data_IF_638964341945
#
_entry.id   IF_638964341945
#
_cell.length_a   1.000
_cell.length_b   1.000
_cell.length_c   1.000
_cell.angle_alpha   90.00
_cell.angle_beta   90.00
_cell.angle_gamma   90.00
#
_symmetry.space_group_name_H-M   'P 1'
#
loop_
_entity.id
_entity.type
_entity.pdbx_description
1 polymer ?
#
# COMPACT_ATOMS: atom_id res chain seq x y z
N UNK A 1 -14.79 -15.11 17.68
CA UNK A 1 -15.55 -15.49 16.35
C UNK A 1 -14.76 -16.57 15.84
N UNK A 2 -15.67 -17.09 15.11
CA UNK A 2 -14.85 -18.51 13.91
C UNK A 2 -14.31 -17.81 13.10
N UNK A 3 -13.59 -18.60 12.29
CA UNK A 3 -12.59 -18.60 10.83
C UNK A 3 -13.75 -18.00 10.31
N UNK A 4 -14.34 -18.86 9.74
CA UNK A 4 -15.19 -17.70 8.55
C UNK A 4 -16.21 -16.69 8.61
N UNK A 5 -16.57 -16.25 10.03
CA UNK A 5 -16.92 -15.24 10.62
C UNK A 5 -16.27 -13.89 10.37
N UNK A 6 -14.84 -14.45 10.82
CA UNK A 6 -13.81 -13.39 11.00
C UNK A 6 -13.44 -12.84 9.39
N UNK A 7 -13.22 -13.86 8.77
CA UNK A 7 -13.05 -13.28 7.48
C UNK A 7 -14.49 -12.94 6.51
N UNK A 8 -15.47 -13.04 6.95
CA UNK A 8 -17.14 -12.49 6.96
C UNK A 8 -16.74 -10.81 6.91
N UNK A 9 -16.37 -10.45 8.54
CA UNK A 9 -16.14 -9.21 9.03
C UNK A 9 -15.26 -8.26 8.86
N UNK A 10 -14.24 -8.96 8.36
CA UNK A 10 -12.92 -8.41 7.33
C UNK A 10 -13.48 -8.06 5.82
N UNK A 11 -14.33 -8.77 5.06
CA UNK A 11 -14.46 -8.86 3.90
C UNK A 11 -15.65 -7.27 4.10
N UNK A 12 -16.62 -7.16 5.11
CA UNK A 12 -17.42 -6.35 4.86
C UNK A 12 -16.99 -5.04 5.86
N UNK A 13 -15.45 -4.60 5.93
CA UNK A 13 -14.99 -4.30 7.03
C UNK A 13 -15.96 -3.47 8.51
N UNK A 14 -16.25 -4.27 9.32
CA UNK A 14 -16.19 -4.47 10.26
C UNK A 14 -15.28 -4.35 11.21
N UNK A 15 -14.35 -5.06 11.37
CA UNK A 15 -13.07 -5.48 11.79
C UNK A 15 -11.83 -5.12 10.69
N UNK A 16 -10.93 -4.58 11.15
CA UNK A 16 -9.72 -4.32 10.49
C UNK A 16 -8.09 -5.20 10.87
N UNK A 17 -7.41 -5.60 10.32
CA UNK A 17 -6.00 -6.19 10.90
C UNK A 17 -5.00 -5.24 11.55
N UNK A 18 -5.24 -4.08 11.24
CA UNK A 18 -4.39 -2.91 12.27
C UNK A 18 -5.23 -1.77 11.74
N UNK A 19 -5.14 -0.85 12.92
CA UNK A 19 -5.79 0.18 13.24
C UNK A 19 -4.91 1.44 13.85
N UNK A 20 -5.18 2.90 13.83
CA UNK A 20 -4.75 3.75 14.46
C UNK A 20 -5.78 4.04 15.64
N UNK A 21 -4.94 3.72 16.95
CA UNK A 21 -5.62 4.34 17.87
C UNK A 21 -4.40 4.94 18.84
N UNK A 22 -4.78 6.18 19.26
CA UNK A 22 -4.15 6.61 20.00
C UNK A 22 -2.91 7.38 19.62
N UNK A 23 -2.59 7.76 18.14
CA UNK A 23 -1.61 8.09 17.44
C UNK A 23 -0.74 6.88 16.60
N UNK A 24 -0.87 5.62 17.60
CA UNK A 24 -0.22 4.62 16.83
C UNK A 24 -0.98 3.32 16.01
N UNK A 25 -0.14 2.79 15.56
CA UNK A 25 -0.76 1.10 14.73
C UNK A 25 -0.84 0.40 15.67
N UNK A 26 -1.93 0.03 16.06
CA UNK A 26 -2.41 -1.41 16.32
C UNK A 26 -2.75 -2.71 15.80
N UNK A 27 -2.08 -4.00 15.79
CA UNK A 27 -2.35 -5.05 15.18
C UNK A 27 -3.24 -5.78 15.76
N UNK A 28 -4.62 -6.60 14.82
CA UNK A 28 -5.71 -7.18 14.81
C UNK A 28 -4.35 -8.78 15.01
N UNK A 29 -3.87 -9.03 16.03
CA UNK A 29 -3.77 -10.38 16.11
C UNK A 29 -4.28 -11.46 15.34
N UNK A 30 -5.87 -11.51 15.75
CA UNK A 30 -6.95 -12.55 16.12
C UNK A 30 -6.94 -12.48 14.60
N UNK A 31 -7.18 -11.54 14.00
CA UNK A 31 -7.79 -11.00 12.31
C UNK A 31 -6.57 -12.18 11.60
N UNK A 32 -5.86 -11.40 11.71
CA UNK A 32 -4.09 -12.21 11.69
C UNK A 32 -4.08 -13.62 11.29
N UNK A 33 -4.04 -13.89 12.35
CA UNK A 33 -4.50 -15.76 12.63
C UNK A 33 -5.45 -16.49 11.92
N UNK A 34 -6.38 -15.43 12.09
CA UNK A 34 -7.54 -16.25 11.17
C UNK A 34 -7.43 -16.48 9.64
N UNK A 35 -6.91 -15.10 9.38
CA UNK A 35 -6.78 -15.75 7.57
C UNK A 35 -5.49 -16.54 7.42
N UNK A 36 -4.81 -16.65 8.17
CA UNK A 36 -3.62 -17.83 8.37
C UNK A 36 -4.02 -19.36 8.55
N UNK A 37 -5.38 -19.29 9.49
CA UNK A 37 -6.18 -20.49 9.33
C UNK A 37 -7.12 -20.62 8.33
N UNK A 38 -7.95 -19.70 7.47
CA UNK A 38 -8.13 -19.81 6.95
C UNK A 38 -7.86 -20.34 5.72
N UNK A 39 -6.68 -20.24 5.10
CA UNK A 39 -5.51 -20.35 4.25
C UNK A 39 -5.37 -22.15 4.51
N UNK A 40 -5.35 -22.54 5.97
CA UNK A 40 -4.82 -24.08 6.47
C UNK A 40 -5.99 -25.15 6.24
N UNK A 41 -7.44 -24.62 6.51
CA UNK A 41 -8.82 -25.15 6.81
C UNK A 41 -9.62 -25.28 5.44
N UNK A 42 -8.81 -24.43 4.34
CA UNK A 42 -9.60 -24.19 2.77
C UNK A 42 -9.33 -25.19 2.12
N UNK A 43 -10.03 -26.06 0.91
CA UNK A 43 -9.13 -26.60 0.12
C UNK A 43 -9.10 -25.48 -1.54
N UNK A 44 -8.26 -26.21 -2.28
CA UNK A 44 -8.32 -25.28 -3.11
C UNK A 44 -9.16 -26.35 -4.06
N UNK A 45 -10.17 -25.11 -4.83
CA UNK A 45 -11.19 -25.48 -5.80
C UNK A 45 -11.38 -24.71 -7.44
N UNK A 46 -11.92 -25.33 -8.15
CA UNK A 46 -12.01 -24.43 -9.52
C UNK A 46 -13.04 -23.24 -9.00
N UNK A 47 -12.87 -22.00 -9.87
CA UNK A 47 -13.62 -21.03 -9.56
C UNK A 47 -13.56 -20.17 -11.17
N UNK A 48 -15.20 -20.65 -11.18
CA UNK A 48 -15.43 -20.54 -12.85
C UNK A 48 -16.13 -18.71 -12.94
N UNK A 49 -15.39 -18.20 -13.89
CA UNK A 49 -15.72 -16.77 -14.11
C UNK A 49 -16.18 -16.27 -15.76
N UNK A 50 -17.32 -16.45 -15.97
CA UNK A 50 -17.62 -16.73 -17.64
C UNK A 50 -16.45 -17.25 -18.43
N UNK A 51 -15.51 -16.93 -19.17
CA UNK A 51 -14.55 -17.83 -20.15
C UNK A 51 -13.21 -17.98 -19.13
N UNK A 52 -13.18 -17.81 -17.85
CA UNK A 52 -12.36 -17.65 -17.35
C UNK A 52 -12.14 -18.94 -16.20
N UNK A 53 -11.07 -20.09 -16.09
CA UNK A 53 -11.08 -20.81 -15.02
C UNK A 53 -9.89 -20.97 -14.06
N UNK A 54 -10.39 -20.21 -12.60
CA UNK A 54 -9.08 -20.47 -11.67
C UNK A 54 -9.08 -21.32 -10.83
N UNK A 55 -8.03 -21.41 -9.69
CA UNK A 55 -8.04 -22.48 -9.10
C UNK A 55 -7.48 -22.11 -7.75
N UNK A 56 -8.16 -21.67 -7.28
CA UNK A 56 -7.66 -20.90 -5.18
C UNK A 56 -8.60 -21.78 -4.60
N UNK A 57 -7.97 -21.52 -3.34
CA UNK A 57 -8.86 -21.66 -1.74
C UNK A 57 -9.62 -20.39 -1.41
N UNK A 58 -8.92 -19.70 -1.98
CA UNK A 58 -9.66 -17.88 -1.44
C UNK A 58 -10.58 -17.50 -2.15
N UNK A 59 -11.94 -17.19 -2.60
CA UNK A 59 -13.06 -17.14 -3.76
C UNK A 59 -12.82 -15.44 -3.66
N UNK A 60 -12.97 -15.63 -5.09
CA UNK A 60 -12.88 -13.70 -5.80
C UNK A 60 -14.67 -12.56 -4.80
N UNK A 61 -13.85 -11.25 -4.26
CA UNK A 61 -14.89 -10.77 -4.13
C UNK A 61 -16.31 -10.15 -4.94
N UNK A 62 -16.97 -10.61 -4.22
CA UNK A 62 -17.95 -9.92 -5.64
C UNK A 62 -19.37 -8.51 -5.05
N UNK A 63 -19.94 -8.28 -5.62
CA UNK A 63 -20.96 -7.39 -5.11
C UNK A 63 -20.50 -5.75 -5.06
N UNK A 64 -19.71 -5.71 -5.97
CA UNK A 64 -19.21 -4.20 -6.21
C UNK A 64 -20.02 -3.09 -6.31
N UNK A 65 -21.08 -3.43 -7.43
CA UNK A 65 -22.27 -2.18 -7.20
C UNK A 65 -22.73 -1.59 -6.30
N UNK A 66 -23.66 -2.81 -5.20
CA UNK A 66 -23.93 -2.29 -3.93
C UNK A 66 -23.01 -1.73 -3.01
N UNK A 67 -21.11 -2.02 -3.13
CA UNK A 67 -20.83 -1.68 -2.28
C UNK A 67 -20.47 -0.13 -3.09
N UNK A 68 -20.37 0.21 -4.26
CA UNK A 68 -20.02 2.03 -4.69
C UNK A 68 -18.66 1.15 -4.90
N UNK A 69 -18.37 0.24 -5.73
CA UNK A 69 -16.46 0.18 -6.00
C UNK A 69 -16.97 -0.09 -7.84
N UNK A 70 -16.08 0.62 -8.32
CA UNK A 70 -15.66 0.56 -10.00
C UNK A 70 -14.81 -0.59 -9.68
N UNK A 71 -14.67 -1.69 -10.75
CA UNK A 71 -13.85 -2.40 -10.88
C UNK A 71 -14.05 -2.75 -12.76
N UNK A 72 -12.41 -2.29 -13.27
CA UNK A 72 -12.26 -2.49 -14.85
C UNK A 72 -11.96 -3.79 -14.41
N UNK A 73 -11.86 -4.50 -15.38
CA UNK A 73 -11.43 -6.41 -15.73
C UNK A 73 -10.14 -6.12 -16.55
N UNK A 74 -9.10 -6.77 -15.93
CA UNK A 74 -9.75 -8.10 -15.44
C UNK A 74 -9.24 -7.70 -14.26
N UNK A 75 -9.67 -6.84 -13.32
CA UNK A 75 -8.54 -6.37 -11.62
C UNK A 75 -9.52 -8.01 -10.84
N UNK A 76 -8.75 -7.59 -9.65
CA UNK A 76 -8.80 -8.83 -8.45
C UNK A 76 -9.01 -8.46 -7.70
N UNK A 77 -9.79 -8.89 -6.92
CA UNK A 77 -10.44 -8.27 -5.30
C UNK A 77 -10.64 -9.87 -4.61
N UNK A 78 -9.50 -10.23 -3.57
CA UNK A 78 -9.78 -11.52 -2.81
C UNK A 78 -11.16 -11.39 -1.93
N UNK A 79 -11.73 -12.03 -1.35
CA UNK A 79 -12.51 -12.50 -0.37
C UNK A 79 -12.18 -11.83 0.80
N UNK A 80 -12.69 -11.62 1.72
CA UNK A 80 -11.74 -10.78 3.07
C UNK A 80 -10.97 -9.64 2.94
N UNK A 81 -10.73 -9.14 1.77
CA UNK A 81 -10.26 -7.33 1.62
C UNK A 81 -11.43 -6.37 1.88
N UNK A 82 -11.41 -5.53 2.35
CA UNK A 82 -12.14 -4.17 2.40
C UNK A 82 -11.88 -3.55 1.23
N UNK A 83 -12.57 -3.11 0.58
CA UNK A 83 -13.48 -2.28 -0.44
C UNK A 83 -14.40 -0.73 -0.03
N UNK A 84 -13.68 0.10 0.14
CA UNK A 84 -14.81 1.04 0.56
C UNK A 84 -15.47 2.30 -0.64
N UNK A 85 -16.37 2.61 -0.50
CA UNK A 85 -17.46 3.39 -1.80
C UNK A 85 -16.53 4.41 -2.45
N UNK A 86 -16.36 4.50 -3.35
CA UNK A 86 -15.80 5.42 -3.89
C UNK A 86 -14.48 4.94 -4.46
N UNK A 87 -14.08 3.42 -4.22
CA UNK A 87 -12.79 2.93 -4.97
C UNK A 87 -12.82 2.18 -6.14
N UNK A 88 -11.99 2.31 -7.02
CA UNK A 88 -11.44 1.92 -8.55
C UNK A 88 -10.57 1.35 -8.29
N UNK A 89 -11.22 -0.27 -8.89
CA UNK A 89 -9.91 -0.80 -9.55
C UNK A 89 -9.81 -0.83 -10.79
N UNK A 90 -8.54 -0.52 -11.16
CA UNK A 90 -7.92 -0.91 -12.75
C UNK A 90 -7.88 -2.24 -12.84
N UNK A 91 -7.46 -2.48 -13.99
CA UNK A 91 -6.59 -4.05 -13.56
C UNK A 91 -5.79 -4.50 -12.81
N UNK A 92 -5.59 -4.72 -11.64
CA UNK A 92 -4.98 -4.46 -10.34
C UNK A 92 -5.10 -5.83 -9.66
N UNK A 93 -4.77 -6.08 -8.23
CA UNK A 93 -4.99 -7.03 -8.03
C UNK A 93 -4.98 -6.52 -6.09
N UNK A 94 -6.23 -6.86 -5.02
CA UNK A 94 -6.18 -6.59 -3.82
C UNK A 94 -5.64 -8.19 -3.13
N UNK A 95 -5.59 -8.22 -2.18
CA UNK A 95 -5.64 -9.47 -1.69
C UNK A 95 -5.86 -9.60 -0.28
N UNK A 96 -6.36 -10.47 0.39
CA UNK A 96 -7.43 -11.01 1.71
C UNK A 96 -6.52 -9.97 3.09
N UNK A 97 -7.60 -9.46 3.84
CA UNK A 97 -7.21 -8.78 5.01
C UNK A 97 -6.81 -7.18 4.19
N UNK A 98 -6.00 -7.09 3.33
CA UNK A 98 -6.19 -5.35 2.95
C UNK A 98 -7.37 -4.54 3.05
N UNK A 99 -7.34 -3.71 4.00
CA UNK A 99 -8.10 -2.27 3.57
C UNK A 99 -8.07 -1.43 2.43
N UNK A 100 -8.35 -0.88 1.70
CA UNK A 100 -8.71 0.08 0.80
C UNK A 100 -9.76 1.47 0.98
N UNK A 101 -9.13 2.93 1.71
CA UNK A 101 -10.04 3.74 1.85
C UNK A 101 -10.91 4.33 0.75
N UNK A 102 -11.85 5.05 1.02
CA UNK A 102 -12.75 5.96 0.29
C UNK A 102 -12.39 6.67 -0.80
N UNK A 103 -12.41 6.31 -2.02
CA UNK A 103 -12.22 7.64 -3.07
C UNK A 103 -10.99 6.99 -3.83
N UNK A 104 -10.09 6.13 -3.16
CA UNK A 104 -9.12 5.39 -3.68
C UNK A 104 -8.96 4.80 -4.92
N UNK A 105 -7.37 5.36 -5.76
CA UNK A 105 -7.78 4.43 -7.20
C UNK A 105 -6.19 3.54 -6.79
N UNK A 106 -6.63 2.19 -7.43
CA UNK A 106 -5.35 1.06 -7.48
C UNK A 106 -5.32 0.64 -8.80
N UNK A 107 -4.53 1.80 -9.18
CA UNK A 107 -3.77 1.85 -11.19
C UNK A 107 -3.91 0.86 -11.67
N UNK A 108 -3.72 0.55 -12.98
CA UNK A 108 -3.32 -0.62 -13.73
C UNK A 108 -2.06 -1.22 -13.41
N UNK A 109 -1.49 -2.43 -12.99
CA UNK A 109 -1.27 -3.61 -12.56
C UNK A 109 -0.59 -2.86 -11.23
N UNK A 110 -1.42 -2.47 -10.55
CA UNK A 110 -0.56 -2.29 -9.10
C UNK A 110 -1.29 -3.38 -8.21
N UNK A 111 -0.56 -3.60 -7.23
CA UNK A 111 -1.10 -5.09 -6.54
C UNK A 111 -1.32 -4.09 -4.59
N UNK A 112 -2.05 -4.89 -3.75
CA UNK A 112 -2.15 -4.17 -2.72
C UNK A 112 -2.50 -5.68 -1.80
N UNK A 113 -0.79 -6.02 -1.08
CA UNK A 113 -0.44 -7.18 -0.19
C UNK A 113 -1.34 -7.37 1.07
N UNK A 114 -1.00 -8.82 1.19
CA UNK A 114 -2.64 -8.89 2.10
C UNK A 114 -1.95 -8.52 3.31
N UNK A 115 -3.08 -7.93 4.22
CA UNK A 115 -3.22 -7.03 5.30
C UNK A 115 -2.54 -5.24 4.96
N UNK A 116 -2.31 -5.15 3.90
CA UNK A 116 -2.10 -4.13 3.84
C UNK A 116 -3.31 -2.88 4.03
N UNK A 117 -2.94 -1.87 4.53
CA UNK A 117 -3.83 -0.57 4.99
C UNK A 117 -3.53 0.36 3.94
N UNK A 118 -4.39 0.98 3.34
CA UNK A 118 -4.53 1.93 2.44
C UNK A 118 -5.81 2.77 2.47
N UNK A 119 -5.11 4.42 3.06
CA UNK A 119 -6.34 5.43 3.20
C UNK A 119 -6.84 5.82 2.41
N UNK A 120 -7.65 6.95 3.03
CA UNK A 120 -8.55 7.63 1.52
C UNK A 120 -7.99 8.53 0.71
N UNK A 121 -8.20 8.85 -0.46
CA UNK A 121 -8.19 9.57 -1.64
C UNK A 121 -6.32 9.37 -2.11
N UNK A 122 -6.01 7.97 -2.25
CA UNK A 122 -5.25 7.04 -2.12
C UNK A 122 -4.96 7.03 -4.07
N UNK A 123 -3.55 7.64 -4.70
CA UNK A 123 -3.54 6.92 -5.44
C UNK A 123 -2.51 5.89 -5.59
N UNK A 124 -2.27 5.01 -5.97
CA UNK A 124 -1.64 3.96 -6.34
C UNK A 124 -1.61 3.98 -7.61
N UNK A 125 -0.12 3.96 -8.33
CA UNK A 125 0.05 4.52 -9.72
C UNK A 125 0.53 3.33 -10.38
N UNK A 126 0.38 3.41 -11.79
CA UNK A 126 0.52 2.04 -12.33
C UNK A 126 1.96 1.09 -12.08
N UNK A 127 1.15 -0.08 -11.90
CA UNK A 127 2.21 -1.18 -11.48
C UNK A 127 3.27 -0.97 -10.05
N UNK A 128 2.44 -0.04 -8.96
CA UNK A 128 2.81 0.06 -7.65
C UNK A 128 2.63 -1.23 -6.85
N UNK A 129 4.03 -1.44 -6.48
CA UNK A 129 3.63 -2.80 -5.38
C UNK A 129 3.83 -2.71 -3.92
N UNK A 130 2.89 -2.79 -3.36
CA UNK A 130 2.28 -2.54 -1.84
C UNK A 130 2.35 -4.27 -1.43
N UNK A 131 3.46 -4.72 -0.89
CA UNK A 131 3.95 -5.71 -0.16
C UNK A 131 2.98 -6.08 0.73
N UNK A 132 2.92 -7.34 1.08
CA UNK A 132 2.03 -7.92 2.49
C UNK A 132 2.74 -8.42 3.30
N UNK A 133 1.72 -7.89 4.78
CA UNK A 133 2.56 -8.86 6.06
C UNK A 133 1.75 -9.27 6.61
N UNK A 134 1.65 -11.05 5.98
CA UNK A 134 0.74 -11.65 6.83
C UNK A 134 1.38 -12.57 8.06
N UNK A 135 2.68 -13.11 8.29
CA UNK A 135 3.41 -13.46 8.90
C UNK A 135 4.89 -12.39 9.40
N UNK A 136 4.65 -12.18 10.83
CA UNK A 136 4.27 -12.82 11.93
C UNK A 136 3.41 -11.94 12.29
N UNK A 137 1.95 -12.46 12.69
CA UNK A 137 0.89 -12.40 13.17
C UNK A 137 0.76 -10.62 13.78
N UNK A 138 2.12 -10.51 14.87
CA UNK A 138 2.00 -9.64 15.27
C UNK A 138 2.85 -8.18 14.58
N UNK A 139 3.28 -8.58 13.59
CA UNK A 139 3.72 -7.49 12.89
C UNK A 139 2.75 -6.59 12.10
N UNK A 140 3.16 -4.91 12.12
CA UNK A 140 2.79 -4.20 11.54
C UNK A 140 2.52 -4.21 10.14
N UNK A 141 0.85 -3.99 9.79
CA UNK A 141 1.04 -3.82 8.17
C UNK A 141 1.98 -2.74 7.40
N UNK A 142 1.80 -3.25 6.02
CA UNK A 142 2.37 -1.36 5.35
C UNK A 142 0.81 -0.74 5.48
N UNK A 143 1.71 0.06 5.36
CA UNK A 143 0.41 1.38 5.70
C UNK A 143 0.74 2.52 4.62
N UNK A 144 -0.26 3.21 3.95
CA UNK A 144 -0.33 4.56 3.32
C UNK A 144 -1.67 5.20 4.04
N UNK A 145 -1.19 6.31 4.15
CA UNK A 145 -1.93 7.36 4.69
C UNK A 145 -2.57 8.17 3.52
N UNK A 146 -3.73 8.48 3.94
CA UNK A 146 -4.51 9.46 3.50
C UNK A 146 -4.25 10.40 2.16
N UNK A 147 -4.81 11.02 1.11
CA UNK A 147 -4.32 12.03 0.20
C UNK A 147 -3.30 11.56 -0.06
N UNK A 148 -2.52 10.35 -0.27
CA UNK A 148 -1.12 10.52 -0.87
C UNK A 148 -1.27 9.63 -2.20
N UNK A 149 -0.09 9.85 -3.22
CA UNK A 149 -0.20 9.36 -4.46
C UNK A 149 1.21 8.72 -4.27
N UNK A 150 1.15 7.50 -4.64
CA UNK A 150 2.76 6.69 -4.81
C UNK A 150 2.66 6.80 -6.17
N UNK A 151 3.72 7.03 -6.89
CA UNK A 151 4.22 6.88 -8.01
C UNK A 151 4.53 5.53 -8.84
N UNK A 152 4.25 5.91 -10.06
CA UNK A 152 4.03 4.19 -11.05
C UNK A 152 6.02 3.65 -10.67
N UNK A 153 5.23 2.27 -10.42
CA UNK A 153 6.97 1.06 -10.08
C UNK A 153 7.11 1.23 -8.79
N UNK A 154 6.38 2.09 -8.03
CA UNK A 154 6.85 2.34 -6.48
C UNK A 154 7.31 0.82 -5.94
N UNK A 155 7.67 0.53 -4.82
CA UNK A 155 7.82 -0.87 -4.20
C UNK A 155 7.44 0.21 -2.68
N UNK A 156 6.66 -0.79 -2.07
CA UNK A 156 6.60 -0.34 -0.58
C UNK A 156 6.39 -1.40 0.18
N UNK A 157 7.09 -2.26 0.83
CA UNK A 157 7.02 -3.29 1.81
C UNK A 157 7.81 -3.55 2.97
N UNK A 158 7.92 -4.44 3.48
CA UNK A 158 8.80 -4.97 4.84
C UNK A 158 8.51 -3.73 5.96
N UNK A 159 6.87 -4.13 5.74
CA UNK A 159 6.33 -3.05 7.54
C UNK A 159 6.60 -1.64 6.95
N UNK A 160 7.13 -0.74 6.12
CA UNK A 160 6.98 0.03 5.92
C UNK A 160 6.06 1.13 5.49
N UNK A 161 6.11 2.31 6.02
CA UNK A 161 4.94 3.52 5.87
C UNK A 161 5.31 4.67 5.32
N UNK A 162 3.97 5.19 4.94
CA UNK A 162 3.95 6.40 3.87
C UNK A 162 2.74 7.26 4.76
N UNK A 163 3.35 8.49 5.15
CA UNK A 163 2.24 9.27 6.02
C UNK A 163 1.02 9.58 4.80
N UNK A 164 0.13 11.02 5.65
CA UNK A 164 -0.98 11.64 5.02
C UNK A 164 -0.26 12.75 3.82
N UNK A 165 -0.79 12.89 2.72
CA UNK A 165 -0.46 13.51 1.74
C UNK A 165 1.06 13.90 1.09
N UNK A 166 1.49 12.38 1.44
CA UNK A 166 3.21 12.11 0.48
C UNK A 166 2.94 12.28 -1.10
N UNK A 167 3.95 13.10 -1.29
CA UNK A 167 4.09 12.50 -3.01
C UNK A 167 5.12 11.86 -3.54
N UNK A 168 5.22 10.51 -3.52
CA UNK A 168 6.30 9.38 -3.84
C UNK A 168 6.57 9.34 -5.30
N UNK A 169 7.54 9.52 -5.54
CA UNK A 169 8.22 9.55 -6.92
C UNK A 169 8.44 8.21 -7.31
N UNK A 170 8.32 8.30 -8.35
CA UNK A 170 8.29 6.95 -9.31
C UNK A 170 9.36 6.42 -9.15
N UNK A 171 9.88 4.88 -9.18
CA UNK A 171 10.23 4.10 -9.12
C UNK A 171 11.08 4.01 -7.79
N UNK A 172 10.34 4.37 -6.77
CA UNK A 172 11.18 4.36 -5.31
C UNK A 172 10.76 2.83 -4.82
N UNK A 173 11.92 2.71 -4.32
CA UNK A 173 11.79 1.47 -3.19
C UNK A 173 11.88 1.95 -1.54
N UNK A 174 10.80 1.65 -1.08
CA UNK A 174 10.41 1.62 0.44
C UNK A 174 10.34 0.32 1.00
N UNK A 175 11.74 -0.15 2.21
CA UNK A 175 10.88 -1.06 3.03
C UNK A 175 11.51 -0.85 4.77
N UNK A 176 11.18 -1.37 5.43
CA UNK A 176 11.15 -0.94 6.98
C UNK A 176 12.80 -0.66 7.39
N UNK A 177 13.88 -1.10 6.34
CA UNK A 177 15.13 -0.77 6.52
C UNK A 177 15.78 0.34 5.90
N UNK A 178 14.76 1.23 4.63
CA UNK A 178 15.69 2.14 3.81
C UNK A 178 15.79 3.51 4.60
N UNK A 179 16.88 4.10 4.31
CA UNK A 179 16.72 5.29 4.97
C UNK A 179 15.87 6.39 4.31
N UNK A 180 15.12 7.02 5.13
CA UNK A 180 14.56 8.56 4.25
C UNK A 180 15.02 9.59 5.26
N UNK A 181 15.77 10.51 3.85
CA UNK A 181 17.01 11.30 4.47
C UNK A 181 15.97 12.73 3.68
N UNK A 182 16.27 13.91 4.50
CA UNK A 182 15.68 15.38 4.39
C UNK A 182 17.02 16.17 3.33
N UNK A 183 16.67 16.53 2.42
CA UNK A 183 17.64 16.94 1.19
C UNK A 183 17.96 17.98 1.59
N UNK A 184 17.61 18.87 2.55
CA UNK A 184 18.19 20.32 2.89
C UNK A 184 19.19 19.99 4.10
N UNK A 185 18.64 19.23 5.19
CA UNK A 185 19.80 18.74 6.17
C UNK A 185 20.70 18.20 6.01
N UNK A 186 20.40 16.84 5.02
CA UNK A 186 21.22 15.97 5.14
C UNK A 186 21.51 14.58 6.01
N UNK A 187 20.37 14.89 7.17
CA UNK A 187 19.56 14.08 8.17
C UNK A 187 18.73 12.65 7.73
N UNK A 188 19.46 11.85 8.71
CA UNK A 188 18.52 10.58 8.59
C UNK A 188 16.97 10.50 9.25
N UNK A 189 15.71 10.86 8.37
CA UNK A 189 14.78 11.49 9.32
C UNK A 189 14.46 9.88 10.05
N UNK A 190 14.44 9.03 9.52
CA UNK A 190 13.46 7.86 9.78
C UNK A 190 14.49 6.51 8.75
N UNK A 191 13.60 5.34 9.15
CA UNK A 191 13.87 4.09 8.44
C UNK A 191 12.44 3.72 8.05
N UNK A 192 12.11 3.28 7.05
CA UNK A 192 11.20 3.05 6.44
C UNK A 192 9.88 3.92 6.25
N UNK A 193 10.24 4.88 7.05
CA UNK A 193 8.82 5.35 7.61
C UNK A 193 8.64 6.78 6.37
N UNK A 194 8.17 7.20 5.67
CA UNK A 194 7.69 8.73 4.84
C UNK A 194 7.28 9.28 6.08
N UNK A 195 7.18 10.74 6.38
CA UNK A 195 7.00 11.39 6.75
C UNK A 195 6.09 12.29 5.74
N UNK A 196 4.65 12.25 6.97
CA UNK A 196 3.27 13.57 6.56
C UNK A 196 4.08 14.76 5.52
N UNK A 197 2.91 14.48 4.82
CA UNK A 197 2.98 16.31 3.67
C UNK A 197 4.30 16.13 3.11
N UNK A 198 5.25 15.71 2.32
CA UNK A 198 6.12 15.63 1.68
C UNK A 198 6.32 15.19 0.11
N UNK A 199 6.50 15.86 -0.30
CA UNK A 199 7.62 15.16 -1.87
C UNK A 199 8.93 14.48 -1.66
N UNK A 200 9.03 12.88 -2.01
CA UNK A 200 10.11 12.11 -2.09
C UNK A 200 10.17 11.56 -3.33
N UNK A 201 11.88 11.23 -3.20
CA UNK A 201 11.97 10.50 -4.27
C UNK A 201 12.94 9.49 -4.51
N UNK A 202 13.25 8.85 -5.22
CA UNK A 202 14.82 7.50 -5.19
C UNK A 202 15.95 8.16 -5.11
N UNK A 203 16.69 7.95 -4.52
CA UNK A 203 17.99 8.35 -4.39
C UNK A 203 18.91 7.40 -4.04
N UNK A 204 20.52 7.99 -3.79
CA UNK A 204 21.21 7.07 -3.53
C UNK A 204 22.27 7.70 -2.55
N UNK A 205 22.48 7.23 -1.34
CA UNK A 205 23.96 7.69 -0.46
C UNK A 205 24.67 6.52 -0.85
N UNK A 206 25.83 7.64 -0.89
CA UNK A 206 27.72 6.45 -0.73
C UNK A 206 27.67 5.92 0.23
N UNK A 207 28.04 4.72 0.55
CA UNK A 207 28.96 3.78 1.44
C UNK A 207 30.12 3.01 1.44
N UNK A 208 31.12 2.99 2.38
CA UNK A 208 32.63 2.58 1.45
C UNK A 208 32.30 0.98 2.00
N UNK A 209 32.84 0.16 1.49
CA UNK A 209 32.96 -1.16 1.76
C UNK A 209 34.70 -1.40 1.42
N UNK A 210 35.06 -2.90 1.76
CA UNK A 210 36.28 -2.95 1.91
C UNK A 210 36.55 -3.43 -0.10
N UNK A 211 35.97 -3.23 -0.73
CA UNK A 211 35.65 -3.18 -1.90
C UNK A 211 35.22 -2.25 -2.59
N UNK A 212 35.16 -1.05 -2.05
CA UNK A 212 35.27 0.50 -2.79
C UNK A 212 33.75 0.86 -2.09
N UNK A 213 33.55 2.16 -2.76
CA UNK A 213 32.58 2.51 -2.65
C UNK A 213 31.29 2.66 -3.26
N UNK A 214 30.34 2.36 -3.00
CA UNK A 214 29.02 2.03 -3.32
C UNK A 214 27.36 2.93 -3.17
N UNK A 215 26.99 3.00 -4.11
CA UNK A 215 25.70 4.00 -4.09
C UNK A 215 24.17 3.31 -3.70
N UNK A 216 23.98 2.91 -2.13
CA UNK A 216 22.62 2.21 -1.48
C UNK A 216 21.33 3.15 -1.60
N UNK A 217 20.61 2.31 -1.77
CA UNK A 217 19.30 3.15 -1.86
C UNK A 217 18.73 4.01 -0.92
N UNK A 218 18.15 5.01 -0.70
CA UNK A 218 17.19 5.49 0.11
C UNK A 218 16.71 6.38 -0.86
N UNK A 219 15.27 7.29 0.27
CA UNK A 219 14.67 7.93 -0.36
C UNK A 219 15.01 9.42 0.23
N UNK A 220 14.66 10.16 -0.49
CA UNK A 220 15.12 11.87 -0.49
C UNK A 220 14.01 12.50 -0.37
N UNK A 221 13.82 13.04 0.74
CA UNK A 221 12.47 14.28 0.53
C UNK A 221 12.85 15.35 0.27
N UNK A 222 12.04 15.85 -0.67
CA UNK A 222 13.17 17.22 -1.38
C UNK A 222 12.13 18.21 -1.50
N UNK A 223 10.82 18.36 -0.38
CA UNK A 223 10.25 19.22 -0.20
C UNK A 223 9.20 19.19 1.14
N UNK A 224 8.62 19.72 2.28
CA UNK A 224 7.32 19.93 2.75
C UNK A 224 6.34 20.62 2.34
N UNK A 225 5.43 20.11 2.83
CA UNK A 225 4.11 20.42 2.14
C UNK A 225 3.15 21.20 2.91
N UNK A 226 2.25 21.74 2.67
CA UNK A 226 1.38 22.31 3.93
C UNK A 226 0.44 21.04 4.42
N UNK A 227 -0.62 20.78 5.15
CA UNK A 227 -1.62 19.96 5.09
C UNK A 227 -2.34 20.09 4.62
N UNK A 228 -3.14 19.82 3.79
CA UNK A 228 -3.93 19.98 2.52
C UNK A 228 -3.58 20.17 1.32
N UNK A 229 -2.25 20.43 1.26
CA UNK A 229 -1.81 20.86 -0.23
C UNK A 229 -2.13 20.08 -1.01
N UNK A 230 -2.87 19.74 -2.27
CA UNK A 230 -3.17 19.33 -2.95
C UNK A 230 -2.00 19.09 -4.02
N UNK A 231 -1.11 18.63 -4.76
CA UNK A 231 -0.46 18.62 -5.99
C UNK A 231 -0.86 17.79 -7.01
N UNK A 232 -1.99 18.87 -7.94
CA UNK A 232 -1.71 18.20 -9.27
C UNK A 232 -0.57 17.46 -10.14
N UNK A 233 -0.59 16.40 -11.31
CA UNK A 233 0.64 16.11 -11.71
C UNK A 233 1.50 17.24 -11.97
N UNK A 234 0.68 18.36 -12.65
CA UNK A 234 1.66 19.63 -13.33
C UNK A 234 2.30 20.25 -12.18
N UNK A 235 1.80 20.25 -11.37
CA UNK A 235 2.39 20.99 -9.86
C UNK A 235 3.46 19.97 -9.41
N UNK A 236 3.26 18.90 -9.21
CA UNK A 236 4.69 18.10 -9.02
C UNK A 236 5.49 17.96 -9.84
N UNK A 237 5.53 17.77 -11.28
CA UNK A 237 6.48 17.82 -12.22
C UNK A 237 7.39 18.95 -12.11
N UNK A 238 6.57 20.69 -11.97
CA UNK A 238 7.53 21.80 -11.64
C UNK A 238 8.34 21.76 -10.59
N UNK A 239 7.57 20.83 -9.47
CA UNK A 239 8.31 21.20 -8.18
C UNK A 239 9.53 20.34 -7.99
N UNK A 240 9.70 19.13 -9.03
CA UNK A 240 10.72 18.47 -8.93
C UNK A 240 11.58 18.67 -10.39
N UNK A 241 11.47 19.62 -11.25
CA UNK A 241 12.47 20.30 -12.42
C UNK A 241 12.67 21.27 -11.35
N UNK A 242 12.25 22.19 -10.92
CA UNK A 242 12.57 23.41 -9.91
C UNK A 242 14.08 22.52 -8.53
N UNK A 243 13.72 21.52 -8.49
CA UNK A 243 14.93 20.41 -7.85
C UNK A 243 15.73 19.92 -8.28
N UNK A 244 15.78 19.97 -9.46
CA UNK A 244 16.62 19.17 -10.51
C UNK A 244 16.87 17.59 -10.79
N UNK A 245 15.29 17.69 -10.36
CA UNK A 245 15.20 15.92 -10.51
C UNK A 245 14.59 15.90 -11.91
N UNK A 246 14.72 15.03 -12.26
CA UNK A 246 14.03 14.69 -13.67
C UNK A 246 13.01 13.74 -13.28
N UNK A 247 11.81 13.78 -14.01
CA UNK A 247 10.29 13.82 -14.39
C UNK A 247 10.34 12.20 -15.13
#
# INVERSE_FOLDING_TARGET
MNVEDTIAALDRGEIRVAEKRDGEWRVNEEAKAAILEYFRVRKVEPIEVGPFEYLDKVPLKHDYAERGVRVVPPATARYGSFLSPGVVLMPSYVNIGAWVGPNTMVDTWATVGSCAQIGARVHLSGGVGIGGVLEPTNAVPIVVGDDTMIGSRCIVAAGARVGNGVVLGAGCVLTGTIPVIDAETGEELSRGVVPDWCVAVAATRPRTFPGGEFGLACVLVVKRLTEGERHDKSKLNEILRERGVST
#
